data_IF_439086873278
#
_entry.id   IF_439086873278
#
_cell.length_a   1.000
_cell.length_b   1.000
_cell.length_c   1.000
_cell.angle_alpha   90.00
_cell.angle_beta   90.00
_cell.angle_gamma   90.00
#
_symmetry.space_group_name_H-M   'P 1'
#
loop_
_entity.id
_entity.type
_entity.pdbx_description
1 polymer ?
#
# COMPACT_ATOMS: atom_id res chain seq x y z
N UNK A 1 44.91 0.11 6.46
CA UNK A 1 45.24 0.47 7.85
C UNK A 1 46.78 0.66 7.85
N UNK A 2 47.38 2.03 8.44
CA UNK A 2 48.98 2.12 7.98
C UNK A 2 49.50 1.56 9.72
N UNK A 3 50.75 0.82 9.77
CA UNK A 3 51.61 0.62 10.68
C UNK A 3 51.51 1.28 11.82
N UNK A 4 51.64 2.59 11.61
CA UNK A 4 51.81 3.46 12.48
C UNK A 4 50.17 4.07 13.40
N UNK A 5 49.30 3.77 12.91
CA UNK A 5 47.85 3.23 13.59
C UNK A 5 47.48 2.43 14.23
N UNK A 6 47.95 1.20 13.91
CA UNK A 6 48.41 -0.27 14.89
C UNK A 6 49.42 0.32 15.69
N UNK A 7 50.53 0.73 16.04
CA UNK A 7 51.42 1.07 16.91
C UNK A 7 50.81 2.16 17.73
N UNK A 8 50.14 3.14 17.57
CA UNK A 8 49.67 4.05 18.39
C UNK A 8 48.03 3.42 19.18
N UNK A 9 47.53 2.39 18.27
CA UNK A 9 46.87 1.53 19.19
C UNK A 9 47.20 0.69 20.14
N UNK A 10 48.59 -0.12 20.10
CA UNK A 10 49.27 -0.86 20.96
C UNK A 10 49.27 -0.01 22.49
N UNK A 11 50.16 1.17 21.83
CA UNK A 11 50.21 2.07 23.29
C UNK A 11 49.81 2.53 24.08
N UNK A 12 47.93 2.26 23.67
CA UNK A 12 46.97 2.39 24.52
C UNK A 12 46.73 1.40 25.70
N UNK A 13 47.34 -0.05 25.11
CA UNK A 13 47.16 -1.48 25.92
C UNK A 13 48.05 -1.18 27.01
N UNK A 14 48.59 -0.02 27.57
CA UNK A 14 49.93 -0.28 28.81
C UNK A 14 49.60 -0.49 29.58
N UNK A 15 49.69 -1.46 29.99
CA UNK A 15 49.82 -1.66 31.72
C UNK A 15 48.77 -1.20 33.06
N UNK A 16 47.55 -0.73 32.50
CA UNK A 16 47.11 0.31 33.67
C UNK A 16 45.23 -0.29 33.23
N UNK A 17 45.16 -1.13 34.16
CA UNK A 17 43.32 -1.81 34.57
C UNK A 17 42.20 -0.16 33.69
N UNK A 18 42.51 0.64 33.84
CA UNK A 18 42.02 1.87 33.81
C UNK A 18 42.13 2.39 32.07
N UNK A 19 42.83 1.75 31.31
CA UNK A 19 42.72 2.11 29.96
C UNK A 19 41.97 1.09 28.92
N UNK A 20 41.77 0.07 29.57
CA UNK A 20 40.74 -1.21 29.04
C UNK A 20 39.42 -0.71 29.57
N UNK A 21 39.08 0.47 30.81
CA UNK A 21 37.91 0.87 31.04
C UNK A 21 37.49 2.42 30.20
N UNK A 22 38.92 2.85 29.65
CA UNK A 22 38.58 3.91 28.33
C UNK A 22 38.44 3.63 27.26
N UNK A 23 39.06 2.34 26.96
CA UNK A 23 38.44 2.24 25.72
C UNK A 23 36.69 1.04 25.82
N UNK A 24 36.42 0.63 26.37
CA UNK A 24 35.13 0.33 27.08
C UNK A 24 34.29 1.05 27.31
N UNK A 25 34.54 2.79 27.76
CA UNK A 25 33.86 3.52 27.72
C UNK A 25 34.05 4.04 26.10
N UNK A 26 34.96 4.72 26.03
CA UNK A 26 34.90 5.01 24.05
C UNK A 26 34.25 3.98 23.46
N UNK A 27 33.99 2.74 23.65
CA UNK A 27 33.61 2.02 22.72
C UNK A 27 32.13 1.83 23.06
N UNK A 28 31.39 2.89 24.46
CA UNK A 28 30.12 3.17 24.63
C UNK A 28 29.38 4.29 24.32
N UNK A 29 29.99 4.78 23.14
CA UNK A 29 29.30 5.19 22.43
C UNK A 29 28.35 4.98 21.45
N UNK A 30 27.09 4.74 22.37
CA UNK A 30 25.69 4.48 22.36
C UNK A 30 25.19 5.17 20.97
N UNK A 31 25.48 4.11 19.86
CA UNK A 31 24.72 4.02 18.86
C UNK A 31 22.86 3.54 19.28
N UNK A 32 22.27 4.48 19.78
CA UNK A 32 21.24 4.55 19.72
C UNK A 32 20.69 4.34 18.10
N UNK A 33 20.50 2.85 17.81
CA UNK A 33 19.62 2.52 16.73
C UNK A 33 18.60 2.81 17.39
N UNK A 34 17.95 4.30 16.24
CA UNK A 34 16.79 4.32 16.65
C UNK A 34 15.70 2.99 16.30
N UNK A 35 14.90 1.95 16.84
CA UNK A 35 14.32 0.89 16.59
C UNK A 35 12.99 1.57 15.88
N UNK A 36 13.16 2.11 14.46
CA UNK A 36 12.06 2.68 13.39
C UNK A 36 10.83 1.69 13.98
N UNK A 37 10.03 1.90 14.43
CA UNK A 37 8.62 1.66 14.81
C UNK A 37 8.25 1.00 13.09
N UNK A 38 8.01 -0.22 12.64
CA UNK A 38 7.45 -1.10 11.80
C UNK A 38 5.91 -1.01 11.87
N UNK A 39 5.53 0.66 11.62
CA UNK A 39 4.28 0.54 11.53
C UNK A 39 3.71 0.91 9.95
N UNK A 40 2.92 0.22 9.36
CA UNK A 40 1.79 0.69 8.06
C UNK A 40 1.94 1.96 7.81
N UNK A 41 2.05 3.09 7.18
CA UNK A 41 1.25 4.34 6.93
C UNK A 41 0.55 4.21 5.68
N UNK A 42 -0.45 4.70 5.90
CA UNK A 42 -1.61 4.98 4.73
C UNK A 42 -1.51 5.89 4.25
N UNK A 43 -0.97 5.45 2.92
CA UNK A 43 -0.82 6.29 1.69
C UNK A 43 -2.00 7.49 1.80
N UNK A 44 -2.13 8.72 1.38
CA UNK A 44 -2.99 9.55 0.64
C UNK A 44 -3.57 8.92 -0.65
N UNK A 45 -4.71 8.10 -0.96
CA UNK A 45 -5.26 8.18 -1.90
C UNK A 45 -6.94 9.08 -2.21
N UNK A 46 -6.66 9.89 -3.57
CA UNK A 46 -7.69 10.81 -2.97
C UNK A 46 -9.05 10.23 -3.64
N UNK A 47 -10.27 10.70 -2.94
CA UNK A 47 -11.10 10.39 -3.48
C UNK A 47 -11.79 8.53 -3.57
N UNK A 48 -10.71 7.87 -2.23
CA UNK A 48 -10.58 6.80 -2.61
C UNK A 48 -11.68 5.72 -2.16
N UNK A 49 -13.13 6.34 -2.05
CA UNK A 49 -14.50 5.46 -2.19
C UNK A 49 -15.24 5.85 -2.90
N UNK A 50 -14.84 6.78 -4.02
CA UNK A 50 -15.34 7.43 -5.16
C UNK A 50 -17.00 8.34 -4.66
N UNK A 51 -17.10 9.42 -3.25
CA UNK A 51 -18.02 9.72 -2.62
C UNK A 51 -18.12 11.16 -3.00
N UNK A 52 -17.38 11.57 -4.88
CA UNK A 52 -16.91 12.73 -4.80
C UNK A 52 -17.21 12.30 -6.82
N UNK A 53 -17.92 12.83 -7.38
CA UNK A 53 -19.40 13.88 -7.34
C UNK A 53 -20.26 13.35 -6.60
N UNK A 54 -21.10 13.79 -5.44
CA UNK A 54 -22.05 13.36 -4.99
C UNK A 54 -23.18 13.04 -6.50
N UNK A 55 -23.81 12.23 -6.51
CA UNK A 55 -24.86 11.57 -7.13
C UNK A 55 -26.25 11.56 -6.84
N UNK A 56 -26.61 12.48 -7.48
CA UNK A 56 -28.21 12.35 -7.16
C UNK A 56 -29.16 11.86 -7.92
N UNK A 57 -30.16 11.74 -7.29
CA UNK A 57 -31.82 11.33 -8.81
C UNK A 57 -31.90 12.27 -9.64
N UNK A 58 -32.36 11.76 -10.85
CA UNK A 58 -32.60 10.67 -11.40
C UNK A 58 -32.17 9.26 -11.65
N UNK A 59 -30.44 10.31 -11.95
CA UNK A 59 -29.38 9.08 -12.99
C UNK A 59 -29.19 8.13 -11.96
N UNK A 60 -28.66 8.42 -10.54
CA UNK A 60 -28.00 7.25 -10.24
C UNK A 60 -26.49 7.03 -10.48
N UNK A 61 -26.33 7.51 -11.79
CA UNK A 61 -24.65 7.31 -12.06
C UNK A 61 -24.55 8.63 -12.78
N UNK A 62 -23.32 8.65 -13.45
CA UNK A 62 -22.79 9.85 -14.08
C UNK A 62 -21.14 9.26 -15.19
N UNK A 63 -21.43 9.52 -16.28
CA UNK A 63 -20.68 8.81 -17.24
C UNK A 63 -19.19 9.80 -17.38
N UNK A 64 -18.17 9.36 -17.13
CA UNK A 64 -16.50 9.84 -17.61
C UNK A 64 -15.87 9.00 -18.65
N UNK A 65 -16.44 9.34 -19.87
CA UNK A 65 -15.51 8.74 -21.28
C UNK A 65 -14.13 8.64 -21.28
N UNK A 66 -13.48 9.95 -21.05
CA UNK A 66 -11.92 9.75 -20.81
C UNK A 66 -11.99 10.80 -19.91
N UNK A 67 -10.66 11.08 -19.88
CA UNK A 67 -9.73 12.79 -18.98
C UNK A 67 -9.81 12.46 -17.56
N UNK A 68 -9.31 13.08 -16.87
CA UNK A 68 -9.68 13.36 -15.17
C UNK A 68 -10.92 13.62 -14.83
N UNK A 69 -11.07 13.07 -13.37
CA UNK A 69 -12.52 13.60 -13.40
C UNK A 69 -11.93 13.24 -11.05
N UNK A 70 -12.76 14.22 -10.30
CA UNK A 70 -12.65 13.63 -9.30
C UNK A 70 -11.19 13.09 -8.85
N UNK A 71 -10.05 13.44 -8.95
CA UNK A 71 -8.98 12.76 -9.08
C UNK A 71 -8.51 11.39 -9.56
N UNK A 72 -9.11 10.81 -9.93
CA UNK A 72 -9.20 9.73 -11.39
C UNK A 72 -9.29 9.79 -12.68
N UNK A 73 -8.29 9.34 -13.32
CA UNK A 73 -8.07 9.37 -14.82
C UNK A 73 -9.01 8.18 -15.09
N UNK A 74 -9.47 8.69 -16.24
CA UNK A 74 -10.65 7.35 -17.31
C UNK A 74 -10.01 7.28 -18.65
N UNK A 75 -9.66 5.81 -19.04
CA UNK A 75 -9.00 5.77 -20.52
C UNK A 75 -9.53 4.75 -20.96
N UNK A 76 -9.86 4.45 -22.47
CA UNK A 76 -9.53 3.16 -23.13
C UNK A 76 -11.23 2.18 -22.84
N UNK A 77 -11.77 2.76 -21.93
CA UNK A 77 -13.53 1.85 -21.88
C UNK A 77 -14.53 2.35 -22.51
N UNK A 78 -15.10 1.97 -22.94
CA UNK A 78 -16.79 1.92 -23.68
C UNK A 78 -17.85 3.11 -23.04
N UNK A 79 -17.94 2.70 -21.45
CA UNK A 79 -18.39 3.84 -20.93
C UNK A 79 -17.67 2.81 -19.26
N UNK A 80 -17.44 4.54 -18.58
CA UNK A 80 -16.90 4.24 -17.28
C UNK A 80 -17.32 5.63 -16.14
N UNK A 81 -17.64 5.53 -15.16
CA UNK A 81 -17.69 6.68 -14.24
C UNK A 81 -18.13 6.13 -12.95
N UNK A 82 -18.70 7.33 -12.37
CA UNK A 82 -19.15 7.00 -10.59
C UNK A 82 -20.86 6.91 -10.79
N UNK A 83 -21.21 5.61 -9.47
CA UNK A 83 -22.19 5.38 -9.46
C UNK A 83 -23.49 5.29 -8.26
N UNK A 84 -24.46 6.18 -7.64
CA UNK A 84 -24.87 5.69 -6.54
C UNK A 84 -25.70 4.41 -6.84
N UNK A 85 -25.13 3.38 -6.86
CA UNK A 85 -26.60 2.17 -6.79
C UNK A 85 -27.43 2.05 -5.96
N UNK A 86 -27.73 2.80 -4.50
CA UNK A 86 -28.79 3.11 -4.34
C UNK A 86 -29.94 3.81 -4.58
N UNK A 87 -29.70 4.88 -6.04
CA UNK A 87 -30.39 5.88 -6.09
C UNK A 87 -30.62 5.86 -7.55
N UNK A 88 -30.17 5.04 -8.91
CA UNK A 88 -30.83 4.64 -9.95
C UNK A 88 -30.15 3.10 -10.18
N UNK A 89 -30.97 2.53 -11.29
CA UNK A 89 -31.76 2.82 -12.37
C UNK A 89 -33.16 2.47 -12.45
N UNK A 90 -33.81 3.53 -12.71
CA UNK A 90 -35.49 3.06 -13.35
C UNK A 90 -36.28 1.67 -13.36
N UNK A 91 -37.21 1.54 -12.58
CA UNK A 91 -38.02 0.91 -12.08
C UNK A 91 -37.51 -0.79 -11.59
N UNK A 92 -37.05 -1.14 -10.48
CA UNK A 92 -37.12 -1.97 -9.58
C UNK A 92 -35.91 -3.18 -9.49
N UNK A 93 -34.65 -2.86 -10.05
CA UNK A 93 -33.49 -3.85 -9.28
C UNK A 93 -32.30 -2.84 -9.13
N UNK A 94 -31.73 -2.33 -8.11
CA UNK A 94 -30.45 -1.53 -7.64
C UNK A 94 -29.06 -2.44 -8.11
N UNK A 95 -28.32 -2.33 -8.94
CA UNK A 95 -27.03 -3.37 -9.31
C UNK A 95 -26.83 -4.24 -8.32
N UNK A 96 -27.22 -4.27 -6.89
CA UNK A 96 -27.06 -4.99 -5.63
C UNK A 96 -28.30 -6.08 -5.32
N UNK A 97 -29.21 -5.66 -5.31
CA UNK A 97 -30.70 -6.26 -5.40
C UNK A 97 -31.89 -5.37 -4.60
N UNK A 98 -32.76 -5.62 -4.11
CA UNK A 98 -33.70 -4.86 -3.55
C UNK A 98 -33.42 -4.11 -2.36
N UNK A 99 -33.12 -3.11 -2.42
CA UNK A 99 -32.64 -2.55 -1.88
C UNK A 99 -31.35 -2.43 -1.08
N UNK A 100 -29.74 -2.17 -1.31
CA UNK A 100 -28.77 -2.42 -1.37
C UNK A 100 -28.84 -2.92 0.33
N UNK A 101 -29.08 -4.14 0.99
CA UNK A 101 -29.10 -4.31 2.32
C UNK A 101 -27.92 -3.25 3.05
N UNK A 102 -27.79 -2.81 3.72
CA UNK A 102 -26.91 -2.05 4.91
C UNK A 102 -25.71 -2.86 4.98
N UNK A 103 -25.02 -2.32 4.02
CA UNK A 103 -23.52 -2.85 3.62
C UNK A 103 -22.70 -3.61 2.44
N UNK A 104 -23.62 -3.55 1.78
CA UNK A 104 -23.13 -4.08 0.48
C UNK A 104 -22.05 -3.30 -0.04
N UNK A 105 -22.51 -1.58 0.02
CA UNK A 105 -21.64 -1.28 -0.69
C UNK A 105 -20.48 -0.95 0.34
N UNK A 106 -19.34 -1.18 -0.24
CA UNK A 106 -18.23 -1.29 1.07
C UNK A 106 -17.75 -0.07 2.03
N UNK A 107 -17.88 0.95 1.03
CA UNK A 107 -17.67 2.35 1.97
C UNK A 107 -18.90 3.44 1.26
N UNK A 108 -19.21 4.39 2.24
CA UNK A 108 -19.93 5.27 1.78
C UNK A 108 -21.35 4.95 0.84
N UNK A 109 -21.96 5.29 -0.05
CA UNK A 109 -23.01 5.00 -0.78
C UNK A 109 -22.60 4.60 -2.24
N UNK A 110 -21.14 5.15 -3.04
CA UNK A 110 -20.71 5.32 -4.37
C UNK A 110 -19.91 4.28 -4.51
N UNK A 111 -19.45 4.07 -6.18
CA UNK A 111 -18.65 3.34 -6.40
C UNK A 111 -17.94 3.73 -7.73
N UNK A 112 -16.96 3.31 -8.13
CA UNK A 112 -16.29 3.70 -9.33
C UNK A 112 -16.84 2.57 -10.46
N UNK A 113 -17.46 2.72 -11.53
CA UNK A 113 -17.33 1.56 -12.78
C UNK A 113 -17.16 1.52 -14.27
N UNK A 114 -16.70 0.74 -14.53
CA UNK A 114 -15.94 0.60 -15.77
C UNK A 114 -16.45 -0.74 -16.57
N UNK A 115 -16.55 -0.38 -17.70
CA UNK A 115 -16.95 -1.34 -18.87
C UNK A 115 -15.88 -1.52 -20.19
N UNK A 116 -15.29 -2.47 -19.61
CA UNK A 116 -13.85 -2.35 -20.46
C UNK A 116 -12.43 -1.37 -20.28
N UNK A 117 -12.37 -0.53 -19.29
CA UNK A 117 -11.82 0.32 -19.44
C UNK A 117 -10.59 0.92 -18.02
N UNK A 118 -9.47 1.71 -17.89
CA UNK A 118 -8.75 1.62 -16.53
C UNK A 118 -9.24 3.24 -15.47
N UNK A 119 -9.35 2.87 -14.93
CA UNK A 119 -9.48 4.09 -14.09
C UNK A 119 -8.25 4.49 -12.96
N UNK A 120 -7.57 5.19 -13.09
CA UNK A 120 -6.08 5.50 -12.38
C UNK A 120 -6.10 6.78 -11.73
N UNK A 121 -4.86 6.54 -10.65
CA UNK A 121 -4.39 7.54 -9.65
C UNK A 121 -3.04 7.37 -9.50
N UNK A 122 -2.35 9.05 -10.21
CA UNK A 122 -1.06 9.08 -9.51
C UNK A 122 -1.20 9.30 -8.23
N UNK A 123 0.00 8.93 -7.05
CA UNK A 123 -0.50 9.93 -5.84
C UNK A 123 0.98 10.79 -5.94
N UNK A 124 1.15 11.25 -4.80
CA UNK A 124 2.15 12.24 -4.68
C UNK A 124 3.52 11.39 -4.02
N UNK A 125 2.86 10.54 -3.16
CA UNK A 125 3.84 9.28 -2.29
C UNK A 125 4.73 8.64 -3.74
N UNK A 126 6.23 8.77 -3.30
CA UNK A 126 6.99 8.07 -3.94
C UNK A 126 7.93 6.74 -4.01
N UNK A 127 7.99 5.42 -4.61
CA UNK A 127 8.53 4.42 -4.42
C UNK A 127 9.50 4.17 -3.78
N UNK A 128 9.58 3.90 -2.19
CA UNK A 128 10.62 4.13 -1.28
C UNK A 128 11.37 2.84 -1.22
N UNK A 129 12.85 2.46 -1.04
CA UNK A 129 13.66 1.27 -1.28
C UNK A 129 12.86 0.60 0.57
N UNK A 130 13.09 -0.95 0.65
CA UNK A 130 13.20 -1.96 1.79
C UNK A 130 11.78 -1.31 2.50
N UNK A 131 10.57 -1.33 1.51
CA UNK A 131 8.95 -1.38 2.10
C UNK A 131 8.06 -2.19 1.57
N UNK A 132 7.03 -2.61 2.30
CA UNK A 132 6.17 -3.62 1.82
C UNK A 132 4.83 -2.18 1.61
N UNK A 133 4.52 -2.71 0.68
CA UNK A 133 3.06 -1.69 0.10
C UNK A 133 2.09 -3.01 -0.29
N UNK A 134 0.97 -2.60 0.51
CA UNK A 134 -0.09 -3.31 0.43
C UNK A 134 -1.49 -2.75 -0.15
N UNK A 135 -1.71 -2.48 -1.19
CA UNK A 135 -2.98 -2.13 -2.07
C UNK A 135 -3.98 -2.62 -1.41
N UNK A 136 -4.98 -2.33 -1.38
CA UNK A 136 -6.40 -3.08 -0.81
C UNK A 136 -7.44 -2.38 -1.84
N UNK A 137 -8.13 -2.83 -2.05
CA UNK A 137 -9.75 -2.42 -3.22
C UNK A 137 -11.11 -3.30 -2.49
N UNK A 138 -12.14 -3.25 -2.97
CA UNK A 138 -13.19 -4.14 -3.02
C UNK A 138 -13.43 -4.08 -4.96
N UNK A 139 -13.74 -5.38 -5.13
CA UNK A 139 -13.88 -5.42 -6.74
C UNK A 139 -15.73 -6.14 -6.68
N UNK A 140 -16.82 -5.79 -7.65
CA UNK A 140 -18.07 -5.77 -7.82
C UNK A 140 -18.55 -6.15 -8.33
N UNK A 141 -19.54 -7.29 -8.47
CA UNK A 141 -19.91 -8.05 -9.19
C UNK A 141 -21.52 -7.85 -9.59
N UNK A 142 -22.47 -6.98 -10.17
CA UNK A 142 -23.51 -6.73 -10.17
C UNK A 142 -24.66 -7.54 -11.10
N UNK A 143 -25.84 -7.53 -10.31
CA UNK A 143 -26.53 -8.76 -10.53
C UNK A 143 -27.07 -8.26 -12.06
N UNK A 144 -27.19 -7.16 -13.41
CA UNK A 144 -27.28 -7.21 -14.28
C UNK A 144 -26.75 -7.28 -15.20
N UNK A 145 -25.59 -7.44 -15.51
CA UNK A 145 -24.60 -7.36 -16.11
C UNK A 145 -23.38 -8.40 -15.97
N UNK A 146 -22.78 -8.85 -17.18
CA UNK A 146 -21.78 -9.98 -17.07
C UNK A 146 -20.69 -9.25 -16.29
N UNK A 147 -19.91 -10.27 -15.55
CA UNK A 147 -18.29 -9.92 -14.90
C UNK A 147 -17.89 -10.07 -15.25
N UNK A 148 -16.74 -9.14 -16.66
CA UNK A 148 -15.95 -9.45 -17.69
C UNK A 148 -14.44 -9.67 -17.05
N UNK A 149 -14.24 -9.62 -15.53
CA UNK A 149 -13.15 -9.42 -15.07
C UNK A 149 -12.79 -8.58 -14.77
N UNK A 150 -11.08 -8.55 -13.93
CA UNK A 150 -10.31 -7.20 -13.89
C UNK A 150 -9.00 -7.70 -13.55
N UNK A 151 -8.05 -6.51 -13.55
CA UNK A 151 -7.17 -6.33 -12.70
C UNK A 151 -6.61 -5.10 -11.86
N UNK A 152 -6.04 -4.96 -10.71
CA UNK A 152 -6.00 -4.12 -10.24
C UNK A 152 -4.45 -4.55 -9.72
N UNK A 153 -4.04 -3.04 -9.95
CA UNK A 153 -2.05 -3.11 -10.45
C UNK A 153 -1.61 -1.75 -9.61
N UNK A 154 -0.54 -2.10 -8.53
CA UNK A 154 0.46 -0.54 -8.13
C UNK A 154 1.73 -0.63 -9.35
N UNK A 155 1.78 0.53 -9.33
CA UNK A 155 2.91 0.83 -10.68
C UNK A 155 3.77 1.82 -9.86
N UNK A 156 4.92 2.22 -10.46
CA UNK A 156 5.66 3.29 -10.13
C UNK A 156 6.70 3.76 -12.05
N UNK A 157 6.25 5.05 -12.30
CA UNK A 157 7.26 5.61 -13.23
C UNK A 157 6.61 4.68 -14.81
N UNK A 158 5.18 4.49 -14.42
CA UNK A 158 4.70 3.21 -16.02
C UNK A 158 4.70 2.16 -15.56
N UNK A 159 6.19 1.92 -15.02
CA UNK A 159 6.45 -0.02 -14.83
C UNK A 159 5.16 -0.71 -13.86
N UNK A 160 4.69 -1.62 -13.76
CA UNK A 160 3.80 -2.60 -13.22
C UNK A 160 4.96 -3.48 -11.52
N UNK A 161 4.44 -2.91 -10.73
CA UNK A 161 5.17 -3.58 -9.61
C UNK A 161 4.40 -4.81 -9.15
N UNK A 162 3.14 -4.85 -8.98
CA UNK A 162 2.22 -6.10 -8.83
C UNK A 162 0.89 -5.51 -8.98
N UNK A 163 0.40 -6.78 -9.53
CA UNK A 163 -1.25 -6.93 -9.82
C UNK A 163 -1.87 -8.43 -9.26
N UNK A 164 -3.48 -8.40 -8.91
CA UNK A 164 -4.38 -9.09 -8.87
C UNK A 164 -5.51 -8.84 -8.96
N UNK A 165 -5.72 -10.38 -9.66
CA UNK A 165 -6.96 -10.36 -10.42
C UNK A 165 -7.97 -11.70 -10.29
N UNK A 166 -7.49 -12.18 -9.37
CA UNK A 166 -7.69 -13.51 -9.08
C UNK A 166 -9.24 -13.70 -7.97
N UNK A 167 -9.92 -13.16 -7.76
CA UNK A 167 -11.17 -12.91 -6.95
C UNK A 167 -12.14 -12.29 -7.32
N UNK A 168 -12.74 -13.43 -7.75
CA UNK A 168 -14.33 -13.48 -8.72
C UNK A 168 -15.32 -12.91 -7.70
N UNK A 169 -16.25 -11.78 -7.32
CA UNK A 169 -16.70 -11.37 -6.66
C UNK A 169 -18.27 -12.47 -6.77
N UNK A 170 -19.10 -13.05 -6.36
CA UNK A 170 -20.37 -13.68 -6.20
C UNK A 170 -21.41 -12.61 -7.11
N UNK A 171 -22.79 -13.09 -7.96
CA UNK A 171 -23.06 -12.42 -8.25
C UNK A 171 -24.07 -10.95 -7.29
N UNK A 172 -24.20 -9.78 -7.44
CA UNK A 172 -24.73 -8.91 -6.73
C UNK A 172 -23.94 -8.21 -5.67
N UNK A 173 -22.43 -8.89 -5.47
CA UNK A 173 -21.84 -8.42 -3.85
C UNK A 173 -20.38 -7.66 -4.31
N UNK A 174 -19.76 -7.17 -3.57
CA UNK A 174 -18.32 -7.48 -3.51
C UNK A 174 -17.48 -8.14 -2.58
N UNK A 175 -16.07 -8.04 -3.15
CA UNK A 175 -15.20 -9.04 -2.70
C UNK A 175 -13.82 -8.55 -2.64
N UNK A 176 -13.39 -8.53 -1.28
CA UNK A 176 -11.83 -7.49 -1.11
C UNK A 176 -10.89 -8.13 -1.95
N UNK A 177 -9.88 -7.33 -2.66
CA UNK A 177 -8.86 -7.68 -3.07
C UNK A 177 -7.21 -6.91 -2.71
N UNK A 178 -6.59 -7.69 -2.65
CA UNK A 178 -5.03 -7.41 -1.89
C UNK A 178 -3.97 -7.54 -2.97
N UNK A 179 -3.06 -6.48 -3.30
CA UNK A 179 -2.01 -6.72 -3.89
C UNK A 179 -0.94 -6.34 -3.28
N UNK A 180 0.04 -7.15 -2.83
CA UNK A 180 1.29 -7.27 -2.45
C UNK A 180 2.80 -6.82 -2.67
N UNK A 181 3.51 -6.01 -2.33
CA UNK A 181 4.65 -5.79 -3.26
C UNK A 181 5.32 -5.09 -2.38
N UNK A 182 6.82 -5.69 -2.53
CA UNK A 182 8.22 -5.47 -1.55
C UNK A 182 9.16 -5.08 -2.19
N UNK A 183 9.19 -3.78 -2.42
CA UNK A 183 10.38 -3.02 -3.22
C UNK A 183 11.97 -3.84 -2.32
N UNK A 184 13.03 -4.05 -3.15
CA UNK A 184 13.96 -4.18 -3.15
C UNK A 184 15.32 -2.62 -2.23
N UNK A 185 16.32 -2.96 -1.96
CA UNK A 185 17.50 -2.19 -1.61
C UNK A 185 17.37 -0.98 -2.45
N UNK A 186 17.18 -1.26 -3.55
CA UNK A 186 17.36 -0.11 -4.64
C UNK A 186 16.19 0.22 -6.02
N UNK A 187 15.90 1.22 -5.68
CA UNK A 187 14.47 1.51 -6.79
C UNK A 187 15.04 2.68 -7.37
N UNK A 188 13.99 3.13 -8.49
CA UNK A 188 14.41 4.74 -8.83
C UNK A 188 14.39 5.57 -8.55
N UNK A 189 14.83 6.60 -8.39
CA UNK A 189 14.58 7.67 -7.15
C UNK A 189 13.18 8.33 -7.70
N UNK A 190 12.05 9.02 -7.01
CA UNK A 190 11.22 10.01 -7.37
C UNK A 190 10.11 9.20 -8.09
N UNK A 191 9.79 7.99 -8.31
CA UNK A 191 9.01 7.45 -9.30
C UNK A 191 7.43 7.58 -8.63
N UNK A 192 6.70 8.36 -9.08
CA UNK A 192 5.74 8.23 -8.01
C UNK A 192 4.75 6.92 -8.37
N UNK A 193 4.34 6.69 -7.05
CA UNK A 193 3.37 5.47 -7.25
C UNK A 193 1.59 5.63 -7.83
N UNK A 194 1.24 4.51 -8.61
CA UNK A 194 0.29 5.13 -9.79
C UNK A 194 -0.62 3.58 -9.09
N UNK A 195 -2.25 3.81 -9.05
CA UNK A 195 -2.78 2.90 -8.86
C UNK A 195 -3.71 2.76 -10.16
N UNK A 196 -4.13 1.64 -10.67
CA UNK A 196 -4.72 0.95 -11.95
C UNK A 196 -6.14 0.19 -11.73
N UNK A 197 -6.95 0.78 -11.62
CA UNK A 197 -8.46 -0.55 -11.59
C UNK A 197 -8.66 -0.80 -12.96
N UNK A 198 -8.74 -1.64 -14.02
CA UNK A 198 -9.07 -2.22 -14.84
C UNK A 198 -9.81 -3.04 -14.94
N UNK A 199 -11.09 -2.37 -15.53
CA UNK A 199 -12.29 -3.71 -16.09
C UNK A 199 -11.63 -4.31 -17.44
N UNK A 200 -12.05 -5.64 -17.77
CA UNK A 200 -11.69 -5.82 -18.47
C UNK A 200 -12.59 -6.18 -19.86
N UNK A 201 -12.89 -6.04 -21.17
CA UNK A 201 -13.55 -5.90 -22.06
C UNK A 201 -14.58 -7.05 -22.28
N UNK A 202 -15.91 -7.26 -22.59
CA UNK A 202 -16.72 -7.95 -22.26
C UNK A 202 -17.89 -7.63 -22.71
N UNK A 203 -18.99 -8.58 -23.62
CA UNK A 203 -20.04 -8.27 -23.93
C UNK A 203 -21.29 -8.16 -23.04
N UNK A 204 -21.58 -6.65 -22.88
CA UNK A 204 -22.86 -6.16 -22.11
C UNK A 204 -21.70 -6.24 -20.54
N UNK A 205 -20.39 -6.28 -20.78
CA UNK A 205 -19.67 -6.24 -19.64
C UNK A 205 -19.24 -5.41 -18.05
N UNK A 206 -19.51 -5.43 -16.98
CA UNK A 206 -18.56 -4.30 -15.71
C UNK A 206 -18.46 -4.63 -14.95
N UNK A 207 -17.84 -4.25 -14.10
CA UNK A 207 -16.75 -4.30 -13.33
C UNK A 207 -16.38 -2.79 -12.11
N UNK A 208 -16.98 -3.13 -11.35
CA UNK A 208 -17.36 -1.80 -9.89
C UNK A 208 -15.95 -2.53 -8.93
N UNK A 209 -15.80 -0.69 -8.20
CA UNK A 209 -14.57 -0.65 -7.70
C UNK A 209 -15.06 0.61 -6.20
N UNK A 210 -14.67 -0.03 -5.02
CA UNK A 210 -14.55 0.76 -4.03
C UNK A 210 -13.43 0.38 -2.67
N UNK A 211 -13.65 1.41 -2.56
CA UNK A 211 -12.51 1.79 -0.76
C UNK A 211 -11.30 1.54 -1.01
N UNK A 212 -10.82 2.39 -1.98
CA UNK A 212 -9.03 1.74 -2.14
C UNK A 212 -8.25 2.14 -1.22
N UNK A 213 -7.61 1.51 -0.09
CA UNK A 213 -6.51 2.09 0.03
C UNK A 213 -4.95 1.63 0.25
N UNK A 214 -4.01 2.39 0.37
CA UNK A 214 -2.64 1.74 0.25
C UNK A 214 -1.74 2.43 1.34
N UNK A 215 -1.43 1.13 1.96
CA UNK A 215 -0.29 0.97 3.11
C UNK A 215 1.01 0.95 2.81
N UNK A 216 2.11 1.84 3.32
CA UNK A 216 3.63 0.87 3.24
C UNK A 216 4.13 0.96 4.64
N UNK A 217 4.97 -0.19 5.07
CA UNK A 217 5.76 -0.14 5.69
C UNK A 217 6.84 -0.29 5.58
N UNK A 218 7.93 0.22 6.32
CA UNK A 218 9.38 -0.16 6.14
C UNK A 218 9.60 -1.15 6.76
N UNK A 219 10.76 -2.11 6.07
CA UNK A 219 11.62 -2.88 6.46
C UNK A 219 12.45 -2.75 7.16
N UNK A 220 12.85 -3.15 8.44
CA UNK A 220 14.54 -2.38 9.47
C UNK A 220 15.28 -3.54 8.49
N UNK A 221 16.55 -2.58 8.37
CA UNK A 221 17.50 -3.40 8.15
C UNK A 221 17.75 -4.72 9.49
N UNK A 222 18.48 -5.45 8.81
CA UNK A 222 19.11 -6.72 9.70
C UNK A 222 20.09 -6.24 10.67
N UNK A 223 21.11 -5.25 10.49
CA UNK A 223 21.93 -4.32 11.47
C UNK A 223 21.33 -4.24 12.98
N UNK A 224 19.88 -3.41 12.64
CA UNK A 224 19.53 -3.14 14.20
C UNK A 224 18.79 -4.55 14.75
N UNK A 225 18.51 -5.18 14.15
CA UNK A 225 18.13 -6.42 15.34
C UNK A 225 19.70 -7.09 15.99
N UNK A 226 20.96 -7.23 14.56
CA UNK A 226 21.69 -7.52 15.84
C UNK A 226 22.36 -5.99 16.31
N UNK A 227 22.28 -5.37 16.68
CA UNK A 227 22.60 -4.63 17.43
C UNK A 227 21.61 -4.80 18.84
N UNK A 228 20.43 -4.86 19.13
CA UNK A 228 19.60 -5.54 19.96
C UNK A 228 20.32 -7.30 20.35
N UNK A 229 20.25 -7.97 19.78
CA UNK A 229 21.05 -8.95 20.45
C UNK A 229 22.07 -9.32 20.91
N UNK A 230 23.20 -8.13 20.47
CA UNK A 230 24.37 -8.30 20.89
C UNK A 230 24.78 -7.11 22.58
N UNK A 231 23.82 -6.49 22.44
CA UNK A 231 23.50 -5.53 24.08
C UNK A 231 23.19 -6.75 24.74
N UNK A 232 22.08 -7.59 24.52
CA UNK A 232 21.17 -8.48 25.30
C UNK A 232 22.06 -9.26 25.84
N UNK A 233 22.89 -9.82 25.25
CA UNK A 233 24.23 -10.85 25.55
C UNK A 233 25.12 -10.05 26.38
N UNK A 234 25.41 -9.15 26.00
CA UNK A 234 26.59 -8.23 27.60
C UNK A 234 26.05 -7.52 28.87
N UNK A 235 24.88 -7.13 28.26
CA UNK A 235 23.87 -6.65 30.07
C UNK A 235 24.07 -8.58 30.60
N UNK A 236 23.39 -10.09 30.05
CA UNK A 236 23.85 -10.75 30.90
C UNK A 236 24.95 -10.96 31.62
N UNK A 237 26.22 -11.26 30.46
CA UNK A 237 27.23 -11.31 31.21
C UNK A 237 28.01 -10.62 31.78
N UNK A 238 27.78 -9.20 32.02
CA UNK A 238 28.46 -8.10 32.87
C UNK A 238 27.95 -8.76 34.20
N UNK A 239 26.02 -9.24 34.29
CA UNK A 239 25.44 -9.52 35.47
C UNK A 239 25.74 -10.83 36.11
N UNK A 240 26.38 -11.52 35.40
CA UNK A 240 27.78 -13.09 35.64
C UNK A 240 28.65 -12.89 36.43
N UNK A 241 29.04 -11.95 36.04
CA UNK A 241 30.91 -11.27 36.38
C UNK A 241 30.47 -10.55 37.73
N UNK A 242 29.51 -10.04 38.42
CA UNK A 242 29.38 -9.15 39.22
C UNK A 242 28.65 -10.18 40.90
N UNK A 243 28.88 -10.93 40.30
CA UNK A 243 28.57 -12.31 41.78
C UNK A 243 29.67 -13.55 41.32
N UNK A 244 30.54 -13.24 40.88
CA UNK A 244 31.59 -14.26 41.04
C UNK A 244 32.96 -13.09 42.12
#
# INVERSE_FOLDING_TARGET
MTQKILAKLMSFAGSNKLGLFKIAIASSFLVIVPQGQVKAALLTVANNSFENPVITAPSGFITVSSGTSNNWTFTGGTQQGFANPTIGHNAGNSWYGPSPSPGIIPNGNQIAWSSGGTISQTLSATLQTNTVYTLSAFVGNRLNLNFPGYDIGLYAGGNLLASNSGVTPADGTFAPVTVSYTSGISVTPGQALEIRLTSLSGFQGQTNFDNITLDAASIPEPSAILGLLGFGLLGIASKLRQKQ
#
